data_IF_634605173656
#
_entry.id   IF_634605173656
#
_cell.length_a   1.000
_cell.length_b   1.000
_cell.length_c   1.000
_cell.angle_alpha   90.00
_cell.angle_beta   90.00
_cell.angle_gamma   90.00
#
_symmetry.space_group_name_H-M   'P 1'
#
loop_
_entity.id
_entity.type
_entity.pdbx_description
1 polymer ?
#
# COMPACT_ATOMS: atom_id res chain seq x y z
N UNK A 1 48.67 -30.92 -13.40
CA UNK A 1 48.42 -29.66 -13.25
C UNK A 1 46.71 -29.69 -14.02
N UNK A 2 46.52 -30.41 -15.23
CA UNK A 2 45.24 -30.31 -15.48
C UNK A 2 43.94 -31.03 -14.40
N UNK A 3 44.45 -32.14 -13.71
CA UNK A 3 43.49 -33.15 -12.80
C UNK A 3 42.74 -32.21 -11.49
N UNK A 4 44.34 -31.15 -11.23
CA UNK A 4 44.26 -30.72 -10.10
C UNK A 4 42.74 -29.41 -10.07
N UNK A 5 42.92 -28.74 -11.92
CA UNK A 5 42.50 -27.87 -11.91
C UNK A 5 40.81 -28.15 -12.69
N UNK A 6 40.45 -29.32 -13.00
CA UNK A 6 39.37 -30.02 -13.10
C UNK A 6 38.69 -30.57 -11.53
N UNK A 7 38.98 -30.69 -10.61
CA UNK A 7 38.69 -30.78 -9.29
C UNK A 7 38.25 -29.60 -8.76
N UNK A 8 39.27 -28.24 -9.11
CA UNK A 8 38.93 -27.02 -7.99
C UNK A 8 37.26 -26.47 -9.29
N UNK A 9 37.50 -26.61 -10.52
CA UNK A 9 36.44 -26.47 -11.01
C UNK A 9 35.25 -27.03 -10.48
N UNK A 10 34.70 -28.12 -9.63
CA UNK A 10 33.46 -28.94 -9.90
C UNK A 10 33.53 -28.65 -8.38
N UNK A 11 34.49 -28.57 -7.53
CA UNK A 11 34.05 -27.75 -6.52
C UNK A 11 33.53 -26.64 -6.15
N UNK A 12 33.90 -25.45 -6.71
CA UNK A 12 33.48 -24.26 -7.16
C UNK A 12 31.98 -23.82 -7.35
N UNK A 13 31.41 -25.00 -8.61
CA UNK A 13 30.18 -25.30 -9.28
C UNK A 13 29.30 -25.89 -8.00
N UNK A 14 29.77 -26.60 -6.96
CA UNK A 14 28.88 -26.87 -6.06
C UNK A 14 28.51 -25.88 -4.79
N UNK A 15 29.77 -24.82 -4.80
CA UNK A 15 29.14 -24.11 -4.07
C UNK A 15 28.50 -22.89 -4.07
N UNK A 16 28.32 -23.11 -5.90
CA UNK A 16 27.10 -22.05 -6.45
C UNK A 16 25.70 -22.59 -6.17
N UNK A 17 25.57 -24.23 -5.89
CA UNK A 17 24.17 -24.13 -6.34
C UNK A 17 23.51 -24.37 -4.62
N UNK A 18 23.96 -23.65 -3.38
CA UNK A 18 23.36 -23.48 -2.15
C UNK A 18 22.52 -22.46 -2.61
N UNK A 19 21.44 -22.42 -3.76
CA UNK A 19 20.45 -21.35 -3.08
C UNK A 19 20.24 -21.66 -1.95
N UNK A 20 20.00 -20.54 -0.77
CA UNK A 20 19.41 -20.32 0.52
C UNK A 20 17.70 -20.71 0.40
N UNK A 21 18.06 -22.00 0.68
CA UNK A 21 16.55 -22.44 0.78
C UNK A 21 16.76 -21.93 2.51
N UNK A 22 15.55 -21.01 2.48
CA UNK A 22 15.02 -20.37 4.13
C UNK A 22 14.02 -21.49 4.36
N UNK A 23 14.14 -22.49 4.47
CA UNK A 23 13.33 -23.39 5.57
C UNK A 23 12.85 -22.35 6.28
N UNK A 24 12.00 -21.68 6.37
CA UNK A 24 11.38 -21.26 7.96
C UNK A 24 11.29 -22.28 9.19
N UNK A 25 12.41 -22.59 9.44
CA UNK A 25 12.66 -23.33 10.86
C UNK A 25 11.75 -21.91 11.45
N UNK A 26 10.37 -22.65 11.96
CA UNK A 26 9.74 -22.19 13.62
C UNK A 26 10.85 -23.05 14.45
N UNK A 27 11.79 -22.33 15.13
CA UNK A 27 12.81 -23.00 15.97
C UNK A 27 12.33 -21.84 17.10
N UNK A 28 11.71 -23.11 18.10
CA UNK A 28 11.20 -22.87 19.08
C UNK A 28 12.12 -21.95 19.79
N UNK A 29 12.60 -20.53 19.84
CA UNK A 29 13.40 -19.69 20.27
C UNK A 29 12.59 -19.75 21.57
N UNK A 30 13.38 -19.73 22.64
CA UNK A 30 13.03 -19.35 23.92
C UNK A 30 12.23 -18.34 24.19
N UNK A 31 11.10 -19.03 24.41
CA UNK A 31 9.26 -18.08 24.31
C UNK A 31 9.07 -17.39 25.28
N UNK A 32 10.31 -16.58 25.98
CA UNK A 32 10.37 -15.33 27.15
C UNK A 32 11.28 -14.64 26.72
N UNK A 33 10.01 -13.41 26.38
CA UNK A 33 10.44 -12.52 25.91
C UNK A 33 11.21 -11.47 27.15
N UNK A 34 12.22 -11.07 26.43
CA UNK A 34 13.52 -10.47 27.21
C UNK A 34 13.27 -9.18 27.16
N UNK A 35 12.27 -8.35 26.61
CA UNK A 35 11.68 -7.69 27.13
C UNK A 35 10.17 -7.38 27.56
N UNK A 36 9.81 -6.01 27.82
CA UNK A 36 7.67 -6.16 27.58
C UNK A 36 7.91 -5.90 26.09
N UNK A 37 6.61 -6.18 25.88
CA UNK A 37 5.30 -5.40 24.51
C UNK A 37 5.55 -4.31 24.38
N UNK A 38 5.60 -3.54 25.03
CA UNK A 38 6.13 -2.05 25.27
C UNK A 38 7.06 -2.01 24.68
N UNK A 39 8.19 -2.20 25.39
CA UNK A 39 9.75 -1.99 24.99
C UNK A 39 10.11 -2.30 23.75
N UNK A 40 9.58 -3.48 23.77
CA UNK A 40 9.34 -4.41 21.52
C UNK A 40 8.58 -3.21 20.69
N UNK A 41 7.69 -2.92 21.13
CA UNK A 41 6.45 -2.14 19.93
C UNK A 41 7.32 -0.45 19.68
N UNK A 42 8.20 -0.05 21.08
CA UNK A 42 8.19 1.36 20.90
C UNK A 42 10.10 1.13 20.41
N UNK A 43 10.98 0.13 20.44
CA UNK A 43 12.26 -0.02 19.41
C UNK A 43 12.55 0.35 18.56
N UNK A 44 11.26 0.41 17.42
CA UNK A 44 11.31 1.30 16.18
C UNK A 44 10.48 2.42 16.49
N UNK A 45 10.27 3.20 15.61
CA UNK A 45 9.42 4.48 15.58
C UNK A 45 8.51 3.83 14.50
N UNK A 46 8.59 3.10 13.10
CA UNK A 46 7.73 2.84 12.33
C UNK A 46 7.56 1.07 12.25
N UNK A 47 6.10 0.61 12.02
CA UNK A 47 6.07 -0.63 11.67
C UNK A 47 5.48 -0.79 10.73
N UNK A 48 6.36 -1.30 9.29
CA UNK A 48 5.84 -1.62 8.10
C UNK A 48 4.95 -2.73 7.93
N UNK A 49 3.37 -2.66 7.27
CA UNK A 49 3.13 -3.80 7.46
C UNK A 49 3.15 -4.39 5.61
N UNK A 50 3.74 -5.34 6.14
CA UNK A 50 3.93 -6.37 4.70
C UNK A 50 2.86 -7.47 4.31
N UNK A 51 1.84 -6.80 3.76
CA UNK A 51 0.74 -7.39 3.41
C UNK A 51 0.94 -8.99 2.47
N UNK A 52 2.15 -8.67 2.06
CA UNK A 52 2.67 -10.26 0.85
C UNK A 52 3.23 -11.29 2.06
N UNK A 53 3.39 -10.91 3.29
CA UNK A 53 4.08 -12.12 4.30
C UNK A 53 2.61 -12.48 5.15
N UNK A 54 1.02 -11.48 4.79
CA UNK A 54 0.60 -12.43 5.68
C UNK A 54 -0.18 -13.43 5.33
N UNK A 55 -0.49 -14.50 6.41
CA UNK A 55 -0.92 -15.77 6.29
C UNK A 55 -2.49 -15.67 6.84
N UNK A 56 -2.71 -16.99 6.65
CA UNK A 56 -4.71 -16.58 7.03
C UNK A 56 -5.68 -16.59 5.97
N UNK A 57 -6.79 -16.50 5.81
CA UNK A 57 -8.00 -16.35 5.10
C UNK A 57 -8.47 -14.95 5.54
N UNK A 58 -8.44 -14.75 7.06
CA UNK A 58 -9.03 -13.92 7.10
C UNK A 58 -8.61 -12.64 7.24
N UNK A 59 -8.93 -11.31 7.83
CA UNK A 59 -8.63 -10.31 7.97
C UNK A 59 -8.67 -8.95 8.76
N UNK A 60 -7.44 -8.06 8.97
CA UNK A 60 -8.12 -7.36 10.41
C UNK A 60 -7.92 -6.03 9.78
N UNK A 61 -9.17 -5.24 9.24
CA UNK A 61 -9.33 -4.20 8.55
C UNK A 61 -7.82 -3.15 8.23
N UNK A 62 -8.28 -2.47 9.77
CA UNK A 62 -6.99 -1.19 9.80
C UNK A 62 -5.51 -1.77 9.01
N UNK A 63 -4.97 -2.84 9.44
CA UNK A 63 -4.08 -3.79 9.16
C UNK A 63 -3.83 -3.75 7.59
N UNK A 64 -4.85 -4.06 7.02
CA UNK A 64 -4.61 -4.57 5.73
C UNK A 64 -4.84 -2.77 4.66
N UNK A 65 -5.03 -1.72 5.34
CA UNK A 65 -5.24 -0.47 4.89
C UNK A 65 -3.84 0.05 4.94
N UNK A 66 -3.06 -0.13 6.44
CA UNK A 66 -2.11 0.57 6.34
C UNK A 66 -1.11 0.36 5.51
N UNK A 67 -0.07 1.39 5.36
CA UNK A 67 1.71 0.75 4.94
C UNK A 67 2.15 0.98 6.15
N UNK A 68 2.06 1.73 6.80
CA UNK A 68 3.32 1.66 8.58
C UNK A 68 2.07 1.81 9.59
N UNK A 69 2.20 1.46 10.68
CA UNK A 69 1.97 1.66 12.09
C UNK A 69 2.87 1.86 13.03
N UNK A 70 2.51 2.96 14.17
CA UNK A 70 3.15 3.24 15.02
C UNK A 70 2.59 3.19 16.80
N UNK A 71 3.06 3.15 17.18
CA UNK A 71 2.81 2.99 18.70
C UNK A 71 3.50 3.58 19.75
N UNK A 72 2.49 4.71 20.18
CA UNK A 72 3.33 5.53 20.70
C UNK A 72 2.13 6.65 21.85
N UNK A 73 3.04 6.07 23.32
CA UNK A 73 1.89 6.64 24.96
C UNK A 73 0.45 6.13 24.35
N UNK A 74 0.24 4.76 23.99
CA UNK A 74 -1.06 4.28 24.49
C UNK A 74 -1.82 4.86 23.04
N UNK A 75 -1.54 5.07 22.15
CA UNK A 75 -1.82 6.03 21.08
C UNK A 75 -1.27 5.01 19.62
N UNK A 76 -2.48 4.88 18.49
CA UNK A 76 -1.99 4.04 17.22
C UNK A 76 -2.18 4.81 16.45
N UNK A 77 -0.86 4.92 15.57
CA UNK A 77 -1.14 6.39 14.29
C UNK A 77 -0.31 5.00 13.26
N UNK A 78 -1.34 5.25 11.89
CA UNK A 78 -1.32 5.01 10.88
C UNK A 78 -0.75 5.68 9.65
N UNK A 79 0.00 5.35 8.54
CA UNK A 79 -0.08 5.57 6.95
C UNK A 79 -1.32 4.96 6.18
N UNK A 80 -2.28 5.33 6.17
CA UNK A 80 -3.88 5.27 5.53
C UNK A 80 -3.42 4.90 4.13
N UNK A 81 -2.42 6.11 3.82
CA UNK A 81 -2.81 7.33 2.56
C UNK A 81 -1.69 7.12 2.13
N UNK A 82 -1.47 7.56 0.53
CA UNK A 82 0.14 7.75 0.10
C UNK A 82 0.40 9.43 0.05
N UNK A 83 -1.16 9.83 -0.05
CA UNK A 83 -1.02 11.48 0.00
C UNK A 83 -0.47 11.67 1.71
N UNK A 84 0.94 12.42 1.42
CA UNK A 84 1.37 12.77 2.54
C UNK A 84 1.64 11.86 3.05
N UNK A 85 2.20 10.76 2.82
CA UNK A 85 2.78 9.73 3.49
C UNK A 85 4.62 10.24 3.73
N UNK A 86 4.95 9.88 4.72
CA UNK A 86 6.47 10.66 5.68
C UNK A 86 6.29 12.11 5.44
N UNK A 87 5.30 12.77 5.22
CA UNK A 87 5.09 14.02 6.06
C UNK A 87 4.17 14.18 7.21
N UNK A 88 3.21 12.99 7.17
CA UNK A 88 1.65 13.47 7.65
C UNK A 88 1.82 12.64 9.05
N UNK A 89 1.90 13.79 10.38
CA UNK A 89 1.84 13.75 11.61
C UNK A 89 3.43 13.30 11.56
N UNK A 90 4.19 14.10 10.86
CA UNK A 90 5.47 13.85 10.94
C UNK A 90 6.62 12.57 10.45
N UNK A 91 5.64 11.91 9.74
CA UNK A 91 5.81 10.81 8.81
C UNK A 91 5.14 9.78 9.88
N UNK A 92 4.44 9.66 11.45
CA UNK A 92 3.64 8.35 12.03
C UNK A 92 2.81 8.46 11.34
N UNK A 93 1.82 9.03 10.85
CA UNK A 93 0.96 9.09 9.85
C UNK A 93 -0.78 9.93 11.19
N UNK A 94 -1.55 8.77 10.90
CA UNK A 94 -2.76 9.54 11.46
C UNK A 94 -2.91 8.35 12.72
N UNK A 95 -3.39 9.45 13.87
CA UNK A 95 -4.42 8.64 15.19
C UNK A 95 -5.56 7.82 14.48
N UNK A 96 -5.59 6.69 14.52
CA UNK A 96 -6.62 5.49 14.42
C UNK A 96 -6.99 4.80 15.84
N UNK A 97 -6.87 4.92 16.50
CA UNK A 97 -7.19 4.56 17.81
C UNK A 97 -6.14 5.01 19.00
N UNK A 98 -6.53 3.63 20.17
CA UNK A 98 -5.43 3.71 20.85
C UNK A 98 -5.05 2.12 21.21
N UNK A 99 -4.45 1.73 22.07
CA UNK A 99 -3.81 0.08 22.55
C UNK A 99 -3.43 0.38 24.04
N UNK A 100 -3.27 -1.06 24.52
CA UNK A 100 -2.86 -1.80 25.55
C UNK A 100 -2.02 -3.04 25.61
N UNK A 101 -0.78 -2.74 26.04
CA UNK A 101 0.01 -4.03 25.83
C UNK A 101 0.53 -4.73 26.95
N UNK A 102 0.51 -5.81 27.01
CA UNK A 102 0.58 -6.91 28.06
C UNK A 102 1.04 -8.45 27.86
N UNK A 103 1.99 -9.12 28.67
CA UNK A 103 1.80 -10.39 28.17
C UNK A 103 2.23 -11.06 26.69
N UNK A 104 2.93 -10.07 26.15
CA UNK A 104 2.70 -10.46 24.74
C UNK A 104 1.47 -10.38 23.46
N UNK A 105 0.37 -9.91 23.98
CA UNK A 105 -1.12 -9.73 23.99
C UNK A 105 -1.05 -8.09 23.60
N UNK A 106 -1.34 -7.63 22.48
CA UNK A 106 -1.65 -5.91 21.83
C UNK A 106 -3.15 -5.95 21.82
N UNK A 107 -3.87 -5.67 22.56
CA UNK A 107 -5.02 -4.91 22.38
C UNK A 107 -5.48 -3.45 21.70
N UNK A 108 -6.27 -3.42 20.46
CA UNK A 108 -6.18 -2.56 19.63
C UNK A 108 -8.06 -1.74 20.06
N UNK A 109 -8.12 -0.44 20.46
CA UNK A 109 -9.11 -0.02 20.18
C UNK A 109 -9.35 0.93 18.59
N UNK A 110 -9.32 0.33 18.04
CA UNK A 110 -9.61 0.84 16.70
C UNK A 110 -10.56 2.01 16.56
N UNK A 111 -10.52 3.39 16.29
CA UNK A 111 -11.62 4.11 16.11
C UNK A 111 -13.07 3.58 15.28
N UNK A 112 -12.83 3.30 13.63
CA UNK A 112 -13.64 2.64 13.35
C UNK A 112 -13.72 1.22 13.25
N UNK A 113 -13.10 1.09 13.08
CA UNK A 113 -13.41 -0.61 13.34
C UNK A 113 -13.61 -1.61 14.70
N UNK A 114 -13.04 -1.19 15.46
CA UNK A 114 -13.12 -1.40 16.81
C UNK A 114 -12.28 -2.20 17.65
N UNK A 115 -13.06 -2.87 18.23
CA UNK A 115 -11.92 -4.04 19.12
C UNK A 115 -10.71 -5.14 18.14
N UNK A 116 -10.03 -5.16 18.15
CA UNK A 116 -9.00 -6.12 17.96
C UNK A 116 -7.59 -6.20 18.50
N UNK A 117 -7.46 -7.61 19.28
CA UNK A 117 -6.49 -8.68 19.54
C UNK A 117 -5.71 -9.25 19.48
N UNK A 118 -4.41 -9.40 19.14
CA UNK A 118 -3.04 -10.03 18.70
C UNK A 118 -2.19 -10.80 19.64
N UNK A 119 -1.77 -11.51 19.50
CA UNK A 119 -0.72 -12.71 20.08
C UNK A 119 0.49 -12.20 19.45
N UNK A 120 1.52 -11.46 19.89
CA UNK A 120 2.45 -10.83 19.41
C UNK A 120 4.09 -11.76 19.28
N UNK A 121 4.36 -12.05 18.48
CA UNK A 121 5.59 -12.81 18.25
C UNK A 121 6.57 -12.15 17.94
N UNK A 122 7.99 -11.94 18.75
CA UNK A 122 8.91 -11.71 18.06
C UNK A 122 9.66 -12.59 17.11
N UNK A 123 10.19 -12.62 15.66
CA UNK A 123 10.37 -13.41 14.70
C UNK A 123 12.02 -12.72 14.74
N UNK A 124 12.68 -11.92 14.75
CA UNK A 124 13.52 -11.62 14.34
C UNK A 124 14.14 -9.98 15.03
N UNK A 125 14.90 -9.53 14.76
CA UNK A 125 15.90 -8.21 15.67
C UNK A 125 14.47 -6.88 15.36
N UNK A 126 13.82 -7.05 13.89
CA UNK A 126 13.12 -6.08 13.49
C UNK A 126 11.70 -6.40 13.20
N UNK A 127 11.37 -7.61 13.24
CA UNK A 127 10.44 -8.32 12.56
C UNK A 127 9.69 -8.72 13.59
N UNK A 128 8.19 -8.32 13.68
CA UNK A 128 7.21 -9.11 14.66
C UNK A 128 6.19 -9.70 14.08
N UNK A 129 5.18 -10.51 14.27
CA UNK A 129 3.89 -11.35 13.79
C UNK A 129 2.94 -10.80 15.14
N UNK A 130 2.04 -10.23 14.14
CA UNK A 130 0.58 -10.07 14.93
C UNK A 130 -0.47 -10.79 14.42
N UNK A 131 -0.67 -11.87 15.35
CA UNK A 131 -1.73 -13.11 15.04
C UNK A 131 -2.95 -13.01 15.76
N UNK A 132 -3.73 -12.44 15.39
CA UNK A 132 -5.32 -12.71 15.31
C UNK A 132 -6.08 -13.52 15.46
N UNK A 133 -6.48 -13.89 17.19
CA UNK A 133 -7.08 -15.64 17.47
C UNK A 133 -8.76 -15.89 16.98
N UNK A 134 -8.84 -14.64 16.41
CA UNK A 134 -10.21 -14.58 16.29
C UNK A 134 -10.87 -14.45 14.66
N UNK A 135 -10.11 -13.87 14.06
CA UNK A 135 -9.81 -14.38 12.24
C UNK A 135 -8.59 -14.96 11.78
N UNK A 136 -8.17 -16.03 12.81
CA UNK A 136 -7.03 -16.99 12.19
C UNK A 136 -6.11 -15.97 11.20
N UNK A 137 -5.75 -14.68 11.47
CA UNK A 137 -4.98 -14.26 10.19
C UNK A 137 -3.54 -13.93 11.04
N UNK A 138 -2.47 -13.81 10.45
CA UNK A 138 -1.25 -13.25 11.27
C UNK A 138 -0.38 -12.34 10.07
N UNK A 139 -0.42 -11.03 10.42
CA UNK A 139 0.20 -10.22 9.51
C UNK A 139 2.05 -9.54 10.46
N UNK A 140 2.59 -9.46 9.09
CA UNK A 140 4.40 -9.84 9.81
C UNK A 140 4.74 -8.12 9.36
N UNK A 141 4.83 -7.45 10.53
CA UNK A 141 5.56 -6.18 10.63
C UNK A 141 6.93 -6.40 10.40
N UNK A 142 7.95 -4.91 9.42
CA UNK A 142 9.05 -4.71 9.72
C UNK A 142 9.40 -3.44 10.27
N UNK A 143 10.00 -3.33 11.56
CA UNK A 143 10.76 -2.37 12.20
C UNK A 143 11.57 -1.48 11.68
N UNK A 144 11.29 0.14 11.28
CA UNK A 144 12.03 1.16 10.60
C UNK A 144 12.28 1.73 11.93
N UNK A 145 13.46 3.28 11.84
CA UNK A 145 13.55 4.24 11.75
C UNK A 145 12.98 5.46 10.96
N UNK A 146 12.49 6.14 11.57
CA UNK A 146 11.69 7.07 10.73
C UNK A 146 12.48 7.68 9.83
N UNK A 147 13.62 8.66 9.84
CA UNK A 147 14.94 9.26 9.25
C UNK A 147 15.43 8.54 8.51
N UNK A 148 15.09 6.65 8.67
CA UNK A 148 16.03 5.74 7.34
C UNK A 148 14.76 5.39 6.76
N UNK A 149 13.61 5.56 6.84
CA UNK A 149 12.33 4.48 5.82
C UNK A 149 12.37 5.14 4.74
N UNK A 150 12.10 4.53 3.76
CA UNK A 150 12.23 4.75 2.06
C UNK A 150 10.22 4.88 2.20
N UNK A 151 10.09 6.36 2.12
CA UNK A 151 8.49 6.32 2.06
C UNK A 151 8.43 6.45 0.47
N UNK A 152 9.70 7.24 0.02
CA UNK A 152 9.10 7.05 -1.95
C UNK A 152 9.42 5.89 -2.63
N UNK A 153 9.74 4.69 -1.96
CA UNK A 153 10.03 3.29 -2.18
C UNK A 153 8.20 2.78 -2.03
N UNK A 154 7.88 3.21 -1.04
CA UNK A 154 6.11 2.71 -0.49
C UNK A 154 5.29 3.43 -1.60
N UNK A 155 5.65 5.05 -1.52
CA UNK A 155 4.60 5.36 -2.90
C UNK A 155 5.01 4.89 -3.80
N UNK A 156 5.83 4.60 -4.76
CA UNK A 156 6.26 4.61 -5.96
C UNK A 156 5.42 2.79 -5.93
N UNK A 157 5.39 1.88 -5.11
CA UNK A 157 5.65 0.48 -5.53
C UNK A 157 4.44 0.38 -4.94
N UNK A 158 3.13 1.20 -4.63
CA UNK A 158 1.78 1.56 -4.33
C UNK A 158 1.16 2.25 -4.97
N UNK A 159 1.78 2.84 -6.31
CA UNK A 159 1.17 4.55 -6.49
C UNK A 159 -0.73 4.00 -7.08
N UNK A 160 -0.67 2.73 -7.64
CA UNK A 160 -2.26 2.98 -8.00
C UNK A 160 -3.37 2.93 -6.90
N UNK A 161 -2.93 2.97 -5.75
CA UNK A 161 -3.46 3.17 -4.47
C UNK A 161 -3.37 5.44 -4.57
N UNK A 162 -2.41 5.54 -4.52
CA UNK A 162 -2.82 6.92 -4.86
C UNK A 162 -3.45 7.62 -5.74
N UNK A 163 -3.92 6.71 -6.94
CA UNK A 163 -4.57 7.40 -8.02
C UNK A 163 -6.07 7.35 -7.55
N UNK A 164 -6.50 6.26 -6.36
CA UNK A 164 -7.63 5.71 -5.53
C UNK A 164 -7.99 7.33 -4.77
N UNK A 165 -6.93 7.91 -4.61
CA UNK A 165 -7.54 8.63 -3.10
C UNK A 165 -8.07 9.88 -3.27
N UNK A 166 -8.56 10.43 -4.59
CA UNK A 166 -9.10 11.09 -4.90
C UNK A 166 -11.20 11.00 -5.80
N UNK A 167 -11.81 11.55 -5.81
CA UNK A 167 -12.91 10.99 -5.93
C UNK A 167 -13.00 11.25 -7.11
N UNK A 168 -12.06 12.68 -7.80
CA UNK A 168 -11.83 12.68 -9.28
C UNK A 168 -10.75 13.46 -9.79
N UNK A 169 -9.99 13.17 -11.14
CA UNK A 169 -8.75 13.59 -11.55
C UNK A 169 -9.30 14.94 -12.40
N UNK A 170 -9.27 16.18 -12.67
CA UNK A 170 -9.89 17.07 -12.99
C UNK A 170 -8.62 17.45 -14.02
N UNK A 171 -8.74 17.52 -15.63
CA UNK A 171 -7.53 17.89 -16.27
C UNK A 171 -7.63 19.71 -16.28
N UNK A 172 -6.22 19.84 -16.32
CA UNK A 172 -5.94 21.24 -15.89
C UNK A 172 -5.24 21.92 -16.96
N UNK A 173 -4.80 21.08 -17.69
CA UNK A 173 -3.74 21.48 -19.06
C UNK A 173 -3.84 20.38 -20.17
N UNK A 174 -3.66 20.69 -20.95
CA UNK A 174 -3.11 20.11 -22.13
C UNK A 174 -2.13 20.66 -22.94
N UNK A 175 -1.30 20.13 -23.35
CA UNK A 175 -0.20 20.93 -24.12
C UNK A 175 -0.27 20.93 -25.60
N UNK A 176 -0.03 22.27 -26.09
CA UNK A 176 0.05 22.48 -27.68
C UNK A 176 0.90 21.65 -28.73
N UNK A 177 1.47 20.62 -28.35
CA UNK A 177 2.57 19.92 -28.59
C UNK A 177 1.37 18.66 -28.86
N UNK A 178 1.94 17.66 -29.62
CA UNK A 178 0.99 16.11 -30.37
C UNK A 178 0.27 16.24 -31.36
N UNK A 179 -0.57 15.38 -31.37
CA UNK A 179 -1.42 15.13 -32.55
C UNK A 179 -2.92 14.77 -31.95
N UNK A 180 -4.06 15.81 -32.29
CA UNK A 180 -5.32 15.46 -31.61
C UNK A 180 -5.51 13.94 -31.85
N UNK A 181 -6.47 13.49 -30.57
CA UNK A 181 -6.59 12.53 -30.31
C UNK A 181 -7.92 12.58 -29.68
N UNK A 182 -8.71 11.28 -29.56
CA UNK A 182 -9.58 11.04 -28.58
C UNK A 182 -9.94 11.84 -27.00
N UNK A 183 -8.78 11.40 -26.33
CA UNK A 183 -8.61 11.12 -25.32
C UNK A 183 -8.56 13.22 -24.73
N UNK A 184 -8.34 13.70 -25.87
CA UNK A 184 -8.20 15.59 -25.65
C UNK A 184 -9.77 15.79 -25.12
N UNK A 185 -10.38 15.27 -25.25
CA UNK A 185 -12.08 15.27 -24.91
C UNK A 185 -11.95 15.37 -23.67
N UNK A 186 -11.45 13.73 -22.82
CA UNK A 186 -11.79 13.25 -21.35
C UNK A 186 -11.17 14.52 -20.58
N UNK A 187 -12.23 15.21 -19.67
CA UNK A 187 -11.45 16.00 -18.93
C UNK A 187 -11.77 15.68 -17.43
N UNK A 188 -12.25 14.27 -16.66
CA UNK A 188 -12.39 13.79 -15.82
C UNK A 188 -11.75 12.42 -15.68
N UNK A 189 -10.77 11.84 -14.87
CA UNK A 189 -10.69 10.55 -14.41
C UNK A 189 -11.19 10.09 -12.92
N UNK A 190 -11.79 9.04 -12.62
CA UNK A 190 -11.68 8.28 -11.73
C UNK A 190 -11.36 6.88 -11.56
N UNK A 191 -10.37 6.87 -10.54
CA UNK A 191 -10.06 5.68 -10.14
C UNK A 191 -10.36 4.85 -8.83
N UNK A 192 -11.11 3.29 -9.57
CA UNK A 192 -11.64 2.93 -7.92
C UNK A 192 -10.78 1.71 -6.63
N UNK A 193 -11.20 2.32 -5.72
CA UNK A 193 -11.01 1.78 -5.10
C UNK A 193 -11.71 0.35 -4.37
N UNK A 194 -11.36 -0.96 -4.46
CA UNK A 194 -12.13 -2.56 -4.07
C UNK A 194 -12.17 -2.66 -5.19
N UNK A 195 -13.02 -4.26 -5.22
CA UNK A 195 -13.54 -4.77 -6.02
C UNK A 195 -12.24 -5.86 -6.69
N UNK A 196 -12.12 -5.40 -7.93
CA UNK A 196 -11.26 -5.84 -8.67
C UNK A 196 -9.85 -4.92 -8.79
N UNK A 197 -9.46 -3.82 -7.86
CA UNK A 197 -8.50 -2.43 -7.72
C UNK A 197 -7.92 -1.98 -9.16
N UNK A 198 -9.18 -1.90 -9.90
CA UNK A 198 -8.54 -1.46 -11.53
C UNK A 198 -9.16 -0.94 -12.42
N UNK A 199 -10.85 -1.13 -11.94
CA UNK A 199 -11.78 -0.24 -12.49
C UNK A 199 -11.45 1.69 -12.15
N UNK A 200 -11.87 1.73 -13.30
CA UNK A 200 -11.50 3.30 -13.46
C UNK A 200 -12.70 4.10 -14.68
N UNK A 201 -13.15 5.34 -14.30
CA UNK A 201 -14.44 6.36 -15.14
C UNK A 201 -13.69 7.52 -15.51
N UNK A 202 -14.19 7.83 -16.74
CA UNK A 202 -13.73 8.58 -17.59
C UNK A 202 -15.11 9.95 -17.80
N UNK A 203 -14.98 10.82 -18.05
CA UNK A 203 -16.03 12.15 -18.31
C UNK A 203 -15.42 13.19 -19.07
N UNK A 204 -16.31 13.44 -20.20
CA UNK A 204 -16.21 14.71 -21.01
C UNK A 204 -17.01 15.86 -20.54
N UNK A 205 -17.71 16.07 -19.52
CA UNK A 205 -18.38 16.97 -18.75
C UNK A 205 -17.07 17.99 -18.73
N UNK A 206 -17.71 19.33 -18.48
CA UNK A 206 -16.84 20.56 -18.44
C UNK A 206 -16.10 20.49 -17.32
N UNK A 207 -14.16 21.14 -17.31
CA UNK A 207 -13.83 21.52 -16.37
C UNK A 207 -14.21 22.66 -15.51
N UNK A 208 -14.56 22.29 -14.77
CA UNK A 208 -15.46 23.36 -13.23
C UNK A 208 -16.24 22.34 -12.71
N UNK A 209 -17.20 21.12 -13.39
CA UNK A 209 -18.45 20.39 -13.41
C UNK A 209 -18.46 20.11 -11.51
N UNK A 210 -18.93 20.18 -10.48
CA UNK A 210 -18.95 19.34 -9.47
C UNK A 210 -18.64 17.79 -9.61
N UNK A 211 -18.07 17.39 -8.33
CA UNK A 211 -17.19 15.93 -8.44
C UNK A 211 -19.24 14.77 -8.42
N UNK A 212 -19.37 15.44 -7.54
CA UNK A 212 -20.99 14.93 -7.56
C UNK A 212 -22.06 14.76 -8.58
N UNK A 213 -22.10 15.52 -9.59
CA UNK A 213 -22.83 16.28 -10.58
C UNK A 213 -22.13 15.31 -11.95
N UNK A 214 -20.93 14.89 -11.77
CA UNK A 214 -20.46 14.14 -12.96
C UNK A 214 -21.04 13.18 -13.21
N UNK A 215 -21.12 13.21 -14.46
CA UNK A 215 -21.58 11.82 -15.60
C UNK A 215 -20.55 11.27 -16.45
N UNK A 216 -19.98 9.97 -15.72
CA UNK A 216 -19.10 9.37 -16.00
C UNK A 216 -19.59 8.20 -17.63
N UNK A 217 -19.40 8.79 -18.90
CA UNK A 217 -19.57 8.49 -19.87
C UNK A 217 -18.78 7.14 -19.90
N UNK A 218 -17.34 6.75 -19.46
CA UNK A 218 -17.21 5.20 -19.95
C UNK A 218 -16.45 4.53 -18.54
N UNK A 219 -16.70 3.23 -18.55
CA UNK A 219 -16.19 2.56 -17.25
C UNK A 219 -15.38 1.79 -18.04
N UNK A 220 -13.72 1.47 -17.49
CA UNK A 220 -13.32 0.77 -17.79
C UNK A 220 -12.16 0.13 -16.66
N UNK A 221 -11.19 -0.32 -17.41
CA UNK A 221 -10.07 -1.03 -16.50
C UNK A 221 -8.70 -0.11 -16.63
N UNK A 222 -7.93 -0.08 -15.71
CA UNK A 222 -6.68 0.57 -15.85
C UNK A 222 -5.33 -0.53 -15.63
N UNK A 223 -4.25 0.08 -15.81
CA UNK A 223 -2.89 -0.68 -15.09
C UNK A 223 -1.98 0.16 -14.91
N UNK A 224 -1.35 0.15 -13.65
CA UNK A 224 -0.03 1.05 -13.05
C UNK A 224 0.79 -0.07 -13.40
N UNK A 225 2.01 0.37 -14.52
CA UNK A 225 3.35 -0.37 -14.61
C UNK A 225 4.16 0.10 -14.28
N UNK A 226 5.76 -0.50 -14.42
CA UNK A 226 6.90 0.10 -13.37
C UNK A 226 7.69 0.01 -15.31
N UNK A 227 8.30 1.63 -14.91
CA UNK A 227 9.84 1.86 -15.58
C UNK A 227 10.58 1.56 -15.57
N UNK A 228 11.29 0.60 -16.47
CA UNK A 228 13.03 -0.45 -15.76
C UNK A 228 13.81 1.15 -16.03
N UNK A 229 14.83 1.21 -14.68
CA UNK A 229 15.31 2.08 -14.21
C UNK A 229 15.16 3.63 -13.85
N UNK A 230 13.42 3.58 -13.65
CA UNK A 230 12.96 5.30 -12.78
C UNK A 230 12.13 4.76 -12.46
N UNK A 231 12.18 4.53 -10.81
CA UNK A 231 11.40 4.27 -10.08
C UNK A 231 10.23 5.33 -10.06
N UNK A 232 10.34 6.88 -10.52
CA UNK A 232 9.82 7.91 -9.91
C UNK A 232 8.95 8.34 -11.26
N UNK A 233 8.81 7.43 -12.42
CA UNK A 233 8.07 7.22 -13.49
C UNK A 233 7.53 5.73 -14.14
N UNK A 234 6.11 5.88 -14.29
CA UNK A 234 5.13 4.54 -14.49
C UNK A 234 4.50 4.54 -15.77
N UNK A 235 4.33 3.99 -16.02
CA UNK A 235 3.13 3.34 -17.24
C UNK A 235 1.70 3.50 -16.78
N UNK A 236 0.95 4.25 -17.23
CA UNK A 236 -0.32 3.95 -17.13
C UNK A 236 -1.41 3.15 -18.32
N UNK A 237 -1.72 2.47 -18.26
CA UNK A 237 -2.58 2.10 -19.36
C UNK A 237 -3.94 2.01 -19.03
N UNK A 238 -5.40 2.53 -20.08
CA UNK A 238 -6.38 2.70 -19.59
C UNK A 238 -7.44 2.38 -20.76
N UNK A 239 -7.71 1.27 -20.57
CA UNK A 239 -8.67 -0.30 -21.69
C UNK A 239 -10.00 0.27 -21.72
N UNK A 240 -10.43 0.98 -22.68
CA UNK A 240 -11.97 1.23 -22.95
C UNK A 240 -12.49 -0.07 -23.47
N UNK A 241 -12.34 -1.11 -23.15
CA UNK A 241 -12.85 -2.61 -24.13
C UNK A 241 -13.01 -2.72 -25.47
N UNK A 242 -14.03 -1.49 -25.68
CA UNK A 242 -13.79 -2.19 -27.11
C UNK A 242 -14.01 -0.78 -28.07
N UNK A 243 -13.09 0.09 -27.31
CA UNK A 243 -12.17 1.20 -28.37
C UNK A 243 -10.66 0.71 -27.61
N UNK A 244 -9.94 1.42 -28.55
CA UNK A 244 -8.12 1.23 -28.32
C UNK A 244 -7.65 1.57 -26.80
N UNK A 245 -7.23 0.95 -26.36
CA UNK A 245 -6.39 1.60 -24.91
C UNK A 245 -5.22 2.97 -25.10
N UNK A 246 -5.58 3.52 -24.32
CA UNK A 246 -5.01 4.78 -23.94
C UNK A 246 -3.79 4.38 -23.36
N UNK A 247 -2.91 4.76 -23.56
CA UNK A 247 -1.20 4.66 -22.84
C UNK A 247 -0.60 6.00 -22.67
N UNK A 248 -0.31 5.50 -21.28
CA UNK A 248 0.36 6.98 -20.87
C UNK A 248 1.97 6.54 -19.90
N UNK A 249 2.85 7.99 -20.16
CA UNK A 249 4.13 7.99 -18.85
C UNK A 249 2.99 8.66 -18.02
N UNK A 250 2.95 8.23 -16.50
CA UNK A 250 2.45 8.59 -15.31
C UNK A 250 3.68 9.52 -14.71
N UNK A 251 3.88 10.73 -14.48
CA UNK A 251 4.64 11.44 -13.41
C UNK A 251 3.80 12.11 -12.36
N UNK A 252 4.27 11.96 -11.37
CA UNK A 252 3.44 12.49 -10.13
C UNK A 252 4.43 13.79 -9.90
N UNK A 253 3.51 15.30 -10.23
CA UNK A 253 4.57 16.70 -10.03
C UNK A 253 4.26 16.74 -8.40
N UNK A 254 2.99 16.66 -7.77
CA UNK A 254 3.20 17.00 -6.25
C UNK A 254 1.16 16.08 -6.11
N UNK A 255 1.30 15.67 -4.66
CA UNK A 255 0.40 14.81 -4.29
C UNK A 255 -1.16 14.91 -4.65
N UNK A 256 -1.40 16.52 -5.06
CA UNK A 256 -2.41 16.48 -6.07
C UNK A 256 -2.46 16.95 -7.40
N UNK A 257 -1.18 16.49 -8.11
CA UNK A 257 -1.24 16.98 -9.51
C UNK A 257 -0.41 15.54 -9.95
N UNK A 258 -1.00 14.96 -11.25
CA UNK A 258 -0.04 14.12 -12.01
C UNK A 258 0.00 14.85 -13.24
N UNK A 259 0.88 14.34 -14.11
CA UNK A 259 1.27 14.72 -15.90
C UNK A 259 1.07 13.34 -16.31
N UNK A 260 0.22 13.26 -17.08
CA UNK A 260 0.32 12.37 -18.40
C UNK A 260 0.55 12.80 -19.65
N UNK A 261 2.15 11.82 -19.79
CA UNK A 261 2.52 11.80 -21.40
C UNK A 261 1.94 10.77 -21.96
N UNK A 262 0.68 11.12 -22.97
CA UNK A 262 0.16 10.47 -23.84
C UNK A 262 1.38 10.01 -25.21
N UNK A 263 1.54 8.47 -25.12
CA UNK A 263 3.29 8.08 -26.19
C UNK A 263 2.64 8.01 -27.48
N UNK A 264 1.35 7.50 -27.98
CA UNK A 264 1.07 7.53 -29.90
C UNK A 264 0.79 9.30 -30.26
N UNK A 265 0.51 9.75 -29.35
CA UNK A 265 0.18 11.29 -29.41
C UNK A 265 1.19 12.61 -29.71
N UNK A 266 1.92 12.26 -28.29
CA UNK A 266 2.74 13.14 -27.62
C UNK A 266 1.96 14.64 -27.38
N UNK A 267 1.04 14.28 -26.61
CA UNK A 267 0.35 15.17 -25.89
C UNK A 267 0.72 14.92 -24.47
N UNK A 268 0.90 16.19 -23.54
CA UNK A 268 1.11 16.23 -22.19
C UNK A 268 -0.67 16.69 -22.02
N UNK A 269 -0.64 15.67 -20.55
CA UNK A 269 -2.21 16.37 -20.13
C UNK A 269 -1.57 16.21 -18.51
N UNK A 270 -1.95 17.87 -17.68
CA UNK A 270 -1.92 17.28 -16.48
C UNK A 270 -3.63 17.04 -15.87
N UNK A 271 -3.94 16.20 -14.95
CA UNK A 271 -4.74 16.51 -14.08
C UNK A 271 -4.72 16.40 -12.71
N UNK A 272 -5.35 17.23 -11.92
CA UNK A 272 -5.59 18.26 -10.56
C UNK A 272 -6.51 16.94 -9.38
N UNK A 273 -5.82 16.70 -8.27
CA UNK A 273 -7.04 15.37 -7.49
C UNK A 273 -8.10 16.83 -7.35
N UNK A 274 -9.21 15.63 -7.59
CA UNK A 274 -10.33 16.68 -6.86
C UNK A 274 -10.99 15.81 -5.83
N UNK A 275 -11.50 16.24 -4.64
CA UNK A 275 -12.57 15.42 -3.60
C UNK A 275 -10.80 14.11 -2.60
N UNK A 276 -10.78 14.95 -1.82
CA UNK A 276 -9.41 13.93 -1.85
C UNK A 276 -10.09 13.12 -0.33
N UNK A 277 -9.79 11.76 -0.51
CA UNK A 277 -10.40 10.32 0.00
C UNK A 277 -8.96 9.90 1.60
N UNK A 278 -9.68 10.88 2.60
CA UNK A 278 -8.81 10.22 3.46
C UNK A 278 -8.98 9.01 4.47
N UNK A 279 -8.10 7.50 4.49
CA UNK A 279 -8.65 6.98 5.07
C UNK A 279 -8.42 7.17 6.19
N UNK A 280 -8.93 7.63 7.19
CA UNK A 280 -9.61 8.08 8.47
C UNK A 280 -8.79 9.09 9.31
N UNK A 281 -9.58 10.27 9.09
CA UNK A 281 -10.39 10.78 10.47
C UNK A 281 -10.86 12.39 9.58
N UNK A 282 -12.02 12.93 9.90
CA UNK A 282 -12.47 14.74 9.93
C UNK A 282 -11.61 15.44 10.86
N UNK A 283 -11.74 16.58 10.65
CA UNK A 283 -11.21 17.42 11.77
C UNK A 283 -11.48 17.95 13.40
N UNK A 284 -13.09 17.44 12.96
CA UNK A 284 -14.27 17.58 13.68
C UNK A 284 -13.94 16.20 15.17
N UNK A 285 -13.16 15.32 14.29
CA UNK A 285 -13.58 13.85 15.28
C UNK A 285 -14.15 12.97 14.96
N UNK A 286 -15.06 13.42 13.75
CA UNK A 286 -16.26 12.31 13.76
C UNK A 286 -15.36 11.72 12.16
N UNK A 287 -16.14 10.53 11.48
CA UNK A 287 -16.15 9.68 10.25
C UNK A 287 -16.78 9.96 9.57
N UNK A 288 -16.02 10.04 8.14
CA UNK A 288 -16.43 10.20 7.06
C UNK A 288 -17.13 8.87 6.65
N UNK A 289 -18.46 8.70 6.58
CA UNK A 289 -19.06 7.08 5.95
C UNK A 289 -19.74 7.74 5.11
N UNK A 290 -19.80 8.66 4.21
CA UNK A 290 -20.33 8.84 2.72
C UNK A 290 -19.35 8.38 1.52
N UNK A 291 -18.14 8.81 2.01
CA UNK A 291 -17.06 8.45 0.56
C UNK A 291 -17.05 6.82 0.59
N UNK A 292 -16.29 6.19 -0.33
CA UNK A 292 -15.53 5.18 -0.43
C UNK A 292 -14.49 4.98 0.05
N UNK A 293 -14.26 5.41 1.10
CA UNK A 293 -13.17 5.05 2.15
C UNK A 293 -13.23 3.63 2.61
N UNK A 294 -14.74 2.92 2.98
CA UNK A 294 -14.28 1.49 3.51
C UNK A 294 -14.41 0.53 2.59
N UNK A 295 -13.83 0.86 1.04
CA UNK A 295 -13.84 -0.40 0.10
C UNK A 295 -12.35 -0.35 -0.26
N UNK A 296 -11.36 0.27 0.39
CA UNK A 296 -9.86 0.51 -0.14
C UNK A 296 -9.22 -0.72 1.15
N UNK A 297 -8.82 -1.91 0.51
CA UNK A 297 -7.75 -2.44 0.90
C UNK A 297 -6.77 -2.68 0.14
N UNK A 298 -5.47 -3.06 1.06
CA UNK A 298 -4.06 -3.50 0.31
C UNK A 298 -4.42 -4.77 -0.36
N UNK A 299 -4.02 -5.40 -1.47
CA UNK A 299 -3.95 -6.64 -1.89
C UNK A 299 -2.76 -7.35 -1.91
N UNK A 300 -3.06 -8.20 -1.33
CA UNK A 300 -2.24 -9.32 -0.99
C UNK A 300 -1.61 -10.00 -2.64
N UNK A 301 -0.29 -9.76 -3.24
CA UNK A 301 0.32 -10.10 -4.49
C UNK A 301 0.71 -11.48 -4.41
N UNK A 302 0.91 -12.30 -3.19
CA UNK A 302 1.10 -13.60 -3.26
C UNK A 302 -0.05 -14.73 -2.94
N UNK A 303 0.34 -16.05 -3.16
CA UNK A 303 -0.94 -17.09 -2.63
C UNK A 303 -0.64 -17.19 -1.18
N UNK A 304 -2.22 -17.09 -1.10
CA UNK A 304 -2.88 -17.41 0.60
C UNK A 304 -2.52 -18.70 0.97
N UNK A 305 -2.09 -18.66 2.20
CA UNK A 305 -1.64 -19.97 2.96
C UNK A 305 -2.32 -19.97 4.10
N UNK A 306 -2.44 -21.25 4.84
CA UNK A 306 -2.79 -21.60 6.14
C UNK A 306 -2.39 -21.17 7.24
N UNK A 307 -2.81 -20.60 8.35
CA UNK A 307 -1.89 -19.97 9.20
C UNK A 307 -1.60 -21.32 10.40
N UNK A 308 0.07 -21.17 10.38
CA UNK A 308 0.17 -22.92 11.21
C UNK A 308 0.09 -22.28 12.85
N UNK A 309 -0.16 -21.05 13.29
CA UNK A 309 -0.52 -20.94 14.75
C UNK A 309 -1.86 -21.63 14.90
N UNK A 310 -1.71 -21.95 16.24
CA UNK A 310 -3.04 -22.53 17.32
C UNK A 310 -3.41 -21.69 18.03
N UNK A 311 -4.86 -21.08 18.34
CA UNK A 311 -5.69 -20.26 19.04
C UNK A 311 -5.44 -20.88 20.73
N UNK A 312 -5.15 -20.44 21.36
CA UNK A 312 -5.17 -20.87 22.32
C UNK A 312 -5.80 -20.06 23.73
N UNK A 313 -6.63 -18.67 23.17
CA UNK A 313 -7.41 -17.82 23.16
C UNK A 313 -8.88 -18.50 23.93
N UNK A 314 -9.38 -18.39 24.95
CA UNK A 314 -10.76 -19.06 25.50
C UNK A 314 -11.84 -18.16 25.28
#
# INVERSE_FOLDING_TARGET
MKTIKLLSGIALVSLLFTSCYTEVVVDDFDNRPSISLNQLLNSYELWYVDINQTIGYGQTPFLQKAFTISFRNGIVYANNNLVGIGSQGGGFGISIGTYDAYDMILDVYHDLDGYETFDVYQIDSNTIELYNPFNDTSYFLHGYQRNTFDYDLVFYENIHYFLQEYEAWEKTFTSDVGAINEFDYENFLQFLAGGNDSTFRSSQDSVGTPVDELYWDYTGVYGVGDISGNMYLKTLTLDYDFFADEFFELNVITDQLIELYHTDSGTFYEFTGRGYIQYLRLDDGSWDKSKSAGDKLRRQKTDKKDNPRKNTRK
#
